data_IF_268276712224
#
_entry.id   IF_268276712224
#
_cell.length_a   1.000
_cell.length_b   1.000
_cell.length_c   1.000
_cell.angle_alpha   90.00
_cell.angle_beta   90.00
_cell.angle_gamma   90.00
#
_symmetry.space_group_name_H-M   'P 1'
#
loop_
_entity.id
_entity.type
_entity.pdbx_description
1 polymer ?
#
# COMPACT_ATOMS: atom_id res chain seq x y z
N UNK A 1 8.67 10.22 19.06
CA UNK A 1 7.30 9.86 19.60
C UNK A 1 7.24 8.96 18.10
N UNK A 2 6.85 7.55 18.93
CA UNK A 2 6.48 6.28 18.19
C UNK A 2 5.02 6.22 18.43
N UNK A 3 4.10 6.04 18.09
CA UNK A 3 3.25 5.45 17.67
C UNK A 3 2.84 4.13 16.59
N UNK A 4 3.21 3.20 17.53
CA UNK A 4 2.86 1.74 16.59
C UNK A 4 2.09 0.60 16.96
N UNK A 5 1.81 -0.38 15.76
CA UNK A 5 0.80 -1.18 16.28
C UNK A 5 1.31 -2.27 16.81
N UNK A 6 1.14 -3.54 17.93
CA UNK A 6 1.22 -4.74 18.39
C UNK A 6 0.89 -5.65 17.12
N UNK A 7 1.92 -6.55 17.27
CA UNK A 7 1.93 -7.55 16.21
C UNK A 7 1.15 -9.13 16.84
N UNK A 8 0.38 -9.30 16.45
CA UNK A 8 -0.39 -10.47 17.39
C UNK A 8 0.01 -12.02 16.24
N UNK A 9 0.42 -12.83 16.44
CA UNK A 9 0.98 -14.14 15.86
C UNK A 9 0.76 -15.16 16.21
N UNK A 10 -0.16 -15.86 15.95
CA UNK A 10 -0.85 -17.33 15.87
C UNK A 10 -0.86 -18.30 14.97
N UNK A 11 -0.37 -19.33 15.52
CA UNK A 11 -0.38 -20.87 14.76
C UNK A 11 -0.93 -22.09 15.27
N UNK A 12 -1.92 -22.52 14.69
CA UNK A 12 -2.28 -24.23 15.19
C UNK A 12 -2.29 -25.14 13.83
N UNK A 13 -1.93 -26.48 14.46
CA UNK A 13 -1.40 -27.45 13.52
C UNK A 13 -2.38 -28.41 14.11
N UNK A 14 -2.59 -29.40 13.41
CA UNK A 14 -3.20 -30.65 13.44
C UNK A 14 -2.62 -31.90 12.39
N UNK A 15 -1.97 -32.70 12.71
CA UNK A 15 -1.53 -34.00 11.74
C UNK A 15 -3.31 -34.97 11.92
N UNK A 16 -2.88 -35.73 11.07
CA UNK A 16 -3.86 -36.42 10.99
C UNK A 16 -3.52 -37.94 10.50
N UNK A 17 -3.88 -39.44 10.56
CA UNK A 17 -3.06 -40.70 10.69
C UNK A 17 -3.06 -40.38 8.91
N UNK A 18 -3.10 -40.00 8.35
CA UNK A 18 -3.11 -39.99 6.31
C UNK A 18 -2.51 -38.48 6.38
N UNK A 19 -1.81 -38.21 5.67
CA UNK A 19 -1.57 -36.46 5.20
C UNK A 19 -2.50 -35.51 4.81
N UNK A 20 -3.82 -36.39 4.06
CA UNK A 20 -4.63 -35.50 3.60
C UNK A 20 -5.46 -34.79 4.63
N UNK A 21 -5.17 -35.09 6.07
CA UNK A 21 -5.89 -34.71 7.13
C UNK A 21 -5.09 -34.04 7.95
N UNK A 22 -4.13 -33.39 7.20
CA UNK A 22 -3.19 -32.62 8.06
C UNK A 22 -3.72 -31.18 8.31
N UNK A 23 -3.91 -30.11 9.02
CA UNK A 23 -4.55 -29.18 8.48
C UNK A 23 -3.25 -27.94 9.57
N UNK A 24 -2.92 -26.95 9.12
CA UNK A 24 -2.37 -26.11 9.48
C UNK A 24 -2.97 -24.52 9.22
N UNK A 25 -2.68 -23.56 10.62
CA UNK A 25 -3.43 -22.44 9.76
C UNK A 25 -2.29 -21.51 10.89
N UNK A 26 -1.84 -20.07 10.38
CA UNK A 26 -1.12 -19.24 10.60
C UNK A 26 -1.74 -17.87 10.47
N UNK A 27 -1.81 -17.06 11.38
CA UNK A 27 -2.06 -15.45 11.13
C UNK A 27 -1.04 -14.56 11.80
N UNK A 28 -0.97 -13.47 11.27
CA UNK A 28 -0.37 -12.47 11.90
C UNK A 28 -0.93 -11.49 11.38
N UNK A 29 -1.34 -10.50 12.32
CA UNK A 29 -2.54 -9.34 12.40
C UNK A 29 -2.04 -8.01 13.53
N UNK A 30 -2.22 -6.83 13.22
CA UNK A 30 -1.76 -5.94 14.03
C UNK A 30 -3.21 -5.23 14.82
N UNK A 31 -2.35 -4.83 15.66
CA UNK A 31 -3.65 -4.27 16.92
C UNK A 31 -2.71 -2.46 16.60
N UNK A 32 -3.25 -1.38 16.21
CA UNK A 32 -3.44 -0.18 15.87
C UNK A 32 -3.36 0.56 16.92
N UNK A 33 -2.76 1.68 17.55
CA UNK A 33 -2.94 2.45 18.12
C UNK A 33 -3.97 3.67 17.96
N UNK A 34 -4.31 3.88 18.40
CA UNK A 34 -5.64 5.10 18.13
C UNK A 34 -5.43 6.75 19.15
N UNK A 35 -4.72 7.74 18.15
CA UNK A 35 -4.87 9.07 19.05
C UNK A 35 -6.15 10.04 18.54
N UNK A 36 -7.13 10.30 19.54
CA UNK A 36 -7.93 11.06 18.76
C UNK A 36 -8.19 12.56 19.62
N UNK A 37 -8.49 13.39 18.85
CA UNK A 37 -8.56 15.03 19.81
C UNK A 37 -10.02 15.43 19.10
N UNK A 38 -11.15 15.64 20.07
CA UNK A 38 -12.69 16.23 19.48
C UNK A 38 -12.13 17.85 19.16
N UNK A 39 -11.04 18.84 19.33
CA UNK A 39 -10.56 19.69 18.69
C UNK A 39 -9.18 19.21 17.84
N UNK A 40 -8.43 20.32 18.18
CA UNK A 40 -6.96 20.59 17.30
C UNK A 40 -6.34 19.44 18.18
N UNK A 41 -5.54 18.74 17.12
CA UNK A 41 -4.20 17.89 17.53
C UNK A 41 -2.71 18.39 17.26
N UNK A 42 -1.97 18.28 18.16
CA UNK A 42 -0.64 18.85 17.61
C UNK A 42 0.50 18.12 18.32
N UNK A 43 1.26 17.02 17.51
CA UNK A 43 2.26 16.26 17.73
C UNK A 43 3.53 16.75 16.86
N UNK A 44 4.80 16.64 18.20
CA UNK A 44 5.88 17.10 17.92
C UNK A 44 6.77 16.27 18.33
N UNK A 45 7.66 15.78 17.73
CA UNK A 45 9.03 15.56 17.71
C UNK A 45 10.23 16.19 17.52
N UNK A 46 11.43 16.00 18.82
CA UNK A 46 12.10 16.47 18.51
C UNK A 46 13.38 16.52 17.31
N UNK A 47 13.11 14.64 17.41
CA UNK A 47 13.59 14.04 16.46
C UNK A 47 13.27 13.50 15.36
N UNK A 48 12.50 12.32 15.71
CA UNK A 48 11.84 11.07 14.68
C UNK A 48 10.28 11.20 15.19
N UNK A 49 8.98 10.93 14.82
CA UNK A 49 8.07 10.83 14.76
C UNK A 49 7.47 9.45 13.44
N UNK A 50 7.22 8.19 14.46
CA UNK A 50 6.96 7.48 13.43
C UNK A 50 5.48 7.07 13.89
N UNK A 51 4.69 6.58 12.82
CA UNK A 51 3.25 6.34 13.36
C UNK A 51 2.98 4.87 12.56
N UNK A 52 2.77 3.94 12.78
CA UNK A 52 2.45 2.60 12.12
C UNK A 52 1.57 1.74 12.52
N UNK A 53 0.70 1.54 11.40
CA UNK A 53 -0.65 0.25 11.39
C UNK A 53 -1.53 1.38 12.22
N UNK A 54 -1.66 2.73 12.45
CA UNK A 54 -2.11 3.25 13.68
C UNK A 54 -2.27 4.57 13.32
N UNK A 55 -3.66 5.39 14.10
CA UNK A 55 -5.15 6.26 13.74
C UNK A 55 -4.61 7.20 14.48
N UNK A 56 -4.53 8.17 13.49
CA UNK A 56 -4.62 9.40 14.56
C UNK A 56 -5.65 10.87 14.13
N UNK A 57 -6.74 10.88 14.61
CA UNK A 57 -7.71 12.02 14.06
C UNK A 57 -7.87 13.11 14.95
N UNK A 58 -7.77 14.00 14.36
CA UNK A 58 -8.36 15.56 14.61
C UNK A 58 -9.77 16.00 14.65
N UNK A 59 -10.41 16.49 15.44
CA UNK A 59 -11.79 16.87 15.07
C UNK A 59 -12.14 18.96 14.41
N UNK A 60 -10.88 19.25 14.72
CA UNK A 60 -10.13 20.26 13.61
C UNK A 60 -8.57 19.52 13.23
N UNK A 61 -8.04 20.70 13.15
CA UNK A 61 -7.26 20.80 12.75
C UNK A 61 -5.93 19.89 13.22
N UNK A 62 -5.28 18.75 12.15
CA UNK A 62 -4.07 17.94 12.73
C UNK A 62 -2.48 18.74 12.53
N UNK A 63 -1.52 18.97 13.35
CA UNK A 63 -0.03 19.33 12.77
C UNK A 63 0.33 17.79 13.42
N UNK A 64 1.52 16.92 12.28
CA UNK A 64 2.39 16.45 12.91
C UNK A 64 3.78 16.96 12.44
N UNK A 65 4.47 17.34 13.54
CA UNK A 65 5.82 18.00 13.09
C UNK A 65 7.28 16.65 13.62
N UNK A 66 7.93 16.80 12.79
CA UNK A 66 9.50 15.87 13.60
C UNK A 66 10.46 17.15 13.19
N UNK A 67 11.30 17.04 14.12
CA UNK A 67 12.48 17.81 13.88
C UNK A 67 13.77 17.09 13.02
N UNK A 68 13.84 15.58 12.53
CA UNK A 68 14.33 14.90 11.59
C UNK A 68 13.43 14.59 10.76
N UNK A 69 12.78 13.13 11.10
CA UNK A 69 12.19 12.02 9.82
C UNK A 69 10.67 11.80 10.42
N UNK A 70 9.74 11.72 9.79
CA UNK A 70 8.28 11.59 9.83
C UNK A 70 7.86 10.19 9.01
N UNK A 71 7.41 8.92 9.93
CA UNK A 71 7.02 7.95 8.81
C UNK A 71 5.74 7.71 9.33
N UNK A 72 4.40 7.97 8.18
CA UNK A 72 3.42 7.19 8.20
C UNK A 72 3.74 5.59 7.55
N UNK A 73 3.49 4.41 8.28
CA UNK A 73 4.28 3.16 8.09
C UNK A 73 2.82 2.11 7.95
N UNK A 74 2.86 1.45 7.15
CA UNK A 74 1.97 0.17 7.15
C UNK A 74 2.88 -0.66 7.96
N UNK A 75 1.90 -2.39 8.28
CA UNK A 75 2.22 -3.48 8.25
C UNK A 75 1.34 -4.43 7.59
N UNK A 76 1.84 -5.49 7.44
CA UNK A 76 1.79 -6.17 6.36
C UNK A 76 1.36 -7.49 7.27
N UNK A 77 -0.24 -7.72 7.21
CA UNK A 77 -1.06 -8.78 8.01
C UNK A 77 -0.76 -9.80 7.17
N UNK A 78 -0.79 -11.10 7.70
CA UNK A 78 -0.96 -12.35 6.72
C UNK A 78 -1.73 -13.49 7.70
N UNK A 79 -2.56 -14.29 6.69
CA UNK A 79 -3.63 -15.33 6.84
C UNK A 79 -3.21 -16.65 6.10
N UNK A 80 -2.37 -18.02 6.47
CA UNK A 80 -2.03 -19.14 5.36
C UNK A 80 -2.66 -19.91 6.36
N UNK A 81 -3.67 -20.44 5.52
CA UNK A 81 -4.41 -21.84 5.75
C UNK A 81 -4.13 -23.20 4.68
N UNK A 82 -3.55 -24.32 5.14
CA UNK A 82 -3.21 -25.41 5.10
C UNK A 82 -4.51 -26.61 5.13
N UNK A 83 -5.06 -27.08 4.60
CA UNK A 83 -6.09 -28.08 5.22
C UNK A 83 -6.39 -29.32 3.75
N UNK A 84 -5.40 -30.64 4.43
CA UNK A 84 -5.22 -31.61 3.54
C UNK A 84 -4.51 -31.24 2.48
N UNK A 85 -4.96 -31.19 1.14
CA UNK A 85 -4.30 -30.90 0.07
C UNK A 85 -4.28 -29.11 -0.63
N UNK A 86 -5.26 -28.50 0.16
CA UNK A 86 -5.08 -27.11 -0.43
C UNK A 86 -4.92 -26.51 0.69
N UNK A 87 -4.07 -25.31 0.04
CA UNK A 87 -3.11 -24.15 0.72
C UNK A 87 -3.71 -23.04 -0.28
N UNK A 88 -3.71 -21.98 1.52
CA UNK A 88 -4.13 -20.74 0.55
C UNK A 88 -3.60 -19.58 1.59
N UNK A 89 -3.16 -18.76 0.97
CA UNK A 89 -2.24 -17.30 1.62
C UNK A 89 -3.32 -16.14 1.21
N UNK A 90 -3.30 -15.06 2.29
CA UNK A 90 -3.62 -13.74 1.76
C UNK A 90 -2.63 -12.76 2.87
N UNK A 91 -2.18 -11.75 2.05
CA UNK A 91 -1.76 -10.77 3.09
C UNK A 91 -2.54 -9.27 2.34
N UNK A 92 -2.33 -8.18 3.93
CA UNK A 92 -2.89 -6.95 2.91
C UNK A 92 -2.23 -6.30 4.22
N UNK A 93 -2.63 -4.93 3.69
CA UNK A 93 -1.29 -4.30 4.59
C UNK A 93 -2.67 -3.49 5.85
N UNK A 94 -2.12 -3.49 6.57
CA UNK A 94 -2.48 -2.52 8.00
C UNK A 94 -2.15 -1.34 7.59
N UNK A 95 -2.77 -0.35 7.37
CA UNK A 95 -2.29 1.10 7.15
C UNK A 95 -2.48 2.18 8.26
N UNK A 96 -1.81 2.88 8.45
CA UNK A 96 -1.34 4.41 9.09
C UNK A 96 -2.23 5.18 8.09
N UNK A 97 -3.39 6.01 9.35
CA UNK A 97 -4.23 7.01 9.60
C UNK A 97 -4.44 8.58 9.89
N UNK A 98 -4.23 9.69 8.96
CA UNK A 98 -4.37 10.57 9.68
C UNK A 98 -6.06 11.68 8.91
N UNK A 99 -6.43 11.74 9.92
CA UNK A 99 -7.99 12.85 10.00
C UNK A 99 -7.97 13.92 10.00
N UNK A 100 -8.40 15.14 9.82
CA UNK A 100 -8.50 16.56 10.41
C UNK A 100 -9.69 16.75 9.86
N UNK A 101 -10.96 17.64 10.70
CA UNK A 101 -12.01 18.02 10.29
C UNK A 101 -12.07 19.32 10.03
N UNK A 102 -10.62 19.88 9.95
CA UNK A 102 -9.83 21.16 8.97
C UNK A 102 -9.24 21.16 8.42
N UNK A 103 -7.66 21.43 8.86
CA UNK A 103 -6.77 21.38 8.08
C UNK A 103 -5.81 20.75 8.48
N UNK A 104 -4.94 19.88 7.60
CA UNK A 104 -3.59 18.77 7.76
C UNK A 104 -2.29 19.53 7.46
N UNK A 105 -1.50 19.40 8.24
CA UNK A 105 -0.54 19.62 8.38
C UNK A 105 1.02 18.52 8.84
N UNK A 106 1.56 18.14 7.78
CA UNK A 106 2.43 17.23 8.09
C UNK A 106 3.81 17.78 7.52
N UNK A 107 5.03 18.02 8.91
CA UNK A 107 6.33 18.61 8.75
C UNK A 107 7.23 17.51 8.66
N UNK A 108 8.15 17.72 8.23
CA UNK A 108 9.44 17.17 8.57
C UNK A 108 10.87 18.05 8.75
N UNK A 109 11.88 18.51 9.36
CA UNK A 109 13.01 18.55 9.01
C UNK A 109 13.54 17.77 7.70
N UNK A 110 13.68 16.70 7.70
CA UNK A 110 14.46 16.09 6.92
C UNK A 110 13.65 15.24 6.01
N UNK A 111 13.11 14.03 6.07
CA UNK A 111 12.45 13.47 5.15
C UNK A 111 11.06 13.20 5.70
N UNK A 112 10.00 12.53 4.43
CA UNK A 112 9.09 12.22 5.11
C UNK A 112 8.58 11.28 3.93
N UNK A 113 8.48 10.16 4.91
CA UNK A 113 8.05 8.87 4.29
C UNK A 113 6.83 8.20 4.79
N UNK A 114 5.95 8.21 3.51
CA UNK A 114 4.14 7.37 3.53
C UNK A 114 4.55 6.20 2.80
N UNK A 115 4.14 4.91 3.84
CA UNK A 115 3.93 3.51 3.11
C UNK A 115 2.58 3.26 3.20
N UNK A 116 1.65 3.09 1.92
CA UNK A 116 0.61 2.86 2.00
C UNK A 116 -0.61 3.60 3.06
N UNK A 117 0.14 5.42 3.48
CA UNK A 117 -0.92 5.92 4.52
C UNK A 117 -1.78 6.14 3.81
N UNK A 118 -3.09 6.59 4.46
CA UNK A 118 -4.29 7.49 4.66
C UNK A 118 -4.16 8.33 4.97
N UNK A 119 -4.13 9.37 4.40
CA UNK A 119 -4.35 11.48 5.01
C UNK A 119 -5.60 11.64 4.13
N UNK A 120 -6.47 12.53 5.24
CA UNK A 120 -7.20 13.43 4.62
C UNK A 120 -7.55 14.12 5.64
N UNK A 121 -8.40 15.80 4.84
CA UNK A 121 -8.64 16.84 5.88
C UNK A 121 -9.74 17.33 4.97
N UNK A 122 -10.89 17.99 5.73
CA UNK A 122 -12.19 18.31 4.68
C UNK A 122 -11.68 19.82 4.37
N UNK A 123 -10.52 20.42 4.74
CA UNK A 123 -10.16 21.46 3.96
C UNK A 123 -8.60 21.12 3.65
N UNK A 124 -7.82 21.65 3.76
CA UNK A 124 -6.21 21.93 2.92
C UNK A 124 -5.19 21.21 3.65
N UNK A 125 -4.24 20.18 2.86
CA UNK A 125 -3.52 19.08 3.45
C UNK A 125 -1.78 20.26 2.96
N UNK A 126 -1.29 20.04 3.94
CA UNK A 126 0.22 20.59 3.43
C UNK A 126 0.94 19.28 3.98
N UNK A 127 2.29 19.17 3.27
CA UNK A 127 3.24 18.38 3.56
C UNK A 127 4.09 18.76 3.48
N UNK A 128 5.13 18.87 3.79
CA UNK A 128 6.76 19.73 3.89
C UNK A 128 7.74 18.89 4.47
N UNK A 129 9.15 18.25 3.60
CA UNK A 129 9.43 17.51 4.02
C UNK A 129 11.18 18.63 3.56
N UNK A 130 11.74 18.79 4.70
CA UNK A 130 13.14 19.52 4.49
C UNK A 130 14.10 19.03 3.58
N UNK A 131 14.18 17.80 3.22
CA UNK A 131 14.86 16.56 2.09
C UNK A 131 14.01 16.37 0.93
N UNK A 132 13.11 15.17 1.66
CA UNK A 132 12.77 14.17 0.50
C UNK A 132 11.62 13.96 1.09
N UNK A 133 10.65 13.82 -0.02
CA UNK A 133 8.92 13.16 -0.13
C UNK A 133 8.88 11.94 -0.44
N UNK A 134 8.49 10.95 0.34
CA UNK A 134 8.40 9.70 -0.57
C UNK A 134 6.84 8.92 -0.13
N UNK A 135 6.38 8.58 -1.12
CA UNK A 135 4.54 8.38 -1.11
C UNK A 135 4.90 7.37 -1.76
N UNK A 136 4.96 5.93 -1.03
CA UNK A 136 5.07 4.64 -1.32
C UNK A 136 3.99 3.85 -1.63
N UNK A 137 3.84 2.73 -2.01
CA UNK A 137 2.81 2.02 -2.08
C UNK A 137 3.37 0.25 -1.04
N UNK A 138 2.66 -0.16 -0.27
CA UNK A 138 2.82 -1.79 -0.50
C UNK A 138 2.29 -2.52 -0.73
N UNK A 139 2.93 -4.00 -0.90
CA UNK A 139 2.18 -4.82 -2.18
C UNK A 139 1.19 -5.58 -0.59
N UNK A 140 -0.17 -6.09 -1.50
CA UNK A 140 -0.71 -7.20 -0.69
C UNK A 140 -1.28 -8.15 -1.75
N UNK A 141 -1.06 -9.25 -1.18
CA UNK A 141 -1.39 -10.51 -2.05
C UNK A 141 -2.42 -11.91 -1.40
N UNK A 142 -3.07 -12.45 -1.79
CA UNK A 142 -3.82 -13.67 -2.29
C UNK A 142 -3.37 -15.04 -3.05
N UNK A 143 -3.27 -16.22 -2.62
CA UNK A 143 -3.58 -17.22 -3.52
C UNK A 143 -3.95 -18.41 -2.62
N UNK A 144 -4.21 -19.38 -3.30
CA UNK A 144 -4.57 -20.16 -3.64
C UNK A 144 -4.24 -21.82 -4.44
N UNK A 145 -3.77 -22.62 -3.74
CA UNK A 145 -3.25 -24.01 -4.32
C UNK A 145 -4.27 -25.20 -4.01
N UNK A 146 -3.75 -25.93 -5.01
CA UNK A 146 -4.62 -27.51 -4.42
C UNK A 146 -3.56 -28.75 -5.07
N UNK A 147 -3.26 -29.68 -4.54
CA UNK A 147 -1.97 -30.65 -4.98
C UNK A 147 -2.67 -32.05 -4.89
N UNK A 148 -3.24 -32.44 -5.97
CA UNK A 148 -3.34 -34.01 -5.72
C UNK A 148 -2.32 -34.93 -6.79
N UNK A 149 -2.38 -36.33 -7.04
CA UNK A 149 -1.73 -37.06 -7.57
C UNK A 149 -2.66 -36.75 -9.58
N UNK A 150 -3.75 -35.91 -9.16
CA UNK A 150 -4.24 -35.94 -10.63
C UNK A 150 -4.13 -34.44 -11.10
N UNK A 151 -4.12 -33.80 -10.25
CA UNK A 151 -4.64 -32.35 -10.44
C UNK A 151 -3.74 -31.23 -9.55
N UNK A 152 -2.84 -30.04 -9.86
CA UNK A 152 -2.17 -29.18 -9.53
C UNK A 152 -2.86 -28.06 -10.13
N UNK A 153 -2.99 -27.11 -8.93
CA UNK A 153 -3.95 -25.88 -9.43
C UNK A 153 -3.01 -24.53 -8.59
N UNK A 154 -2.92 -23.32 -9.34
CA UNK A 154 -2.43 -22.62 -8.45
C UNK A 154 -2.84 -20.80 -9.27
N UNK A 155 -3.50 -20.17 -7.86
CA UNK A 155 -3.76 -19.29 -8.53
C UNK A 155 -3.12 -18.47 -7.24
N UNK A 156 -2.72 -16.74 -8.04
CA UNK A 156 -1.83 -16.04 -6.87
C UNK A 156 -2.52 -15.03 -8.03
N UNK A 157 -2.50 -13.76 -6.80
CA UNK A 157 -2.56 -12.63 -6.92
C UNK A 157 -1.66 -11.37 -6.11
N UNK A 158 -1.16 -10.08 -7.00
CA UNK A 158 -0.55 -8.98 -6.54
C UNK A 158 -1.19 -7.91 -6.82
N UNK A 159 -1.36 -7.27 -5.27
CA UNK A 159 -2.51 -5.99 -6.10
C UNK A 159 -1.19 -5.26 -5.15
N UNK A 160 -1.68 -3.66 -5.13
CA UNK A 160 -0.30 -2.34 -4.84
C UNK A 160 -1.57 -1.81 -4.03
N UNK A 161 -0.99 -1.38 -2.43
CA UNK A 161 -1.90 -0.43 -1.91
C UNK A 161 -0.97 0.64 -2.04
N UNK A 162 -1.03 1.78 -2.46
CA UNK A 162 -0.81 3.45 -2.67
C UNK A 162 -1.25 4.65 -1.24
N UNK A 163 -0.10 5.05 -1.16
CA UNK A 163 -0.49 6.43 -0.14
C UNK A 163 -1.48 7.00 -0.92
N UNK A 164 -2.34 7.13 -0.05
CA UNK A 164 -4.05 8.33 -0.32
C UNK A 164 -3.63 9.81 0.52
N UNK A 165 -3.57 10.46 -0.02
CA UNK A 165 -4.35 11.90 0.07
C UNK A 165 -5.40 12.60 -0.79
N UNK A 166 -6.46 12.55 0.62
CA UNK A 166 -7.43 13.34 -0.06
C UNK A 166 -7.35 14.61 0.64
N UNK A 167 -8.34 15.47 -0.19
CA UNK A 167 -8.56 17.22 0.75
C UNK A 167 -9.41 18.09 -0.35
N UNK A 168 -10.37 18.32 0.82
CA UNK A 168 -11.61 19.38 0.49
C UNK A 168 -10.98 20.50 -0.46
N UNK A 169 -10.18 20.80 0.15
CA UNK A 169 -9.30 22.25 -0.65
C UNK A 169 -8.64 22.11 -1.43
N UNK A 170 -6.96 22.57 -0.65
CA UNK A 170 -5.94 22.49 -1.79
C UNK A 170 -5.30 21.35 -0.81
N UNK A 171 -3.95 20.78 -1.74
CA UNK A 171 -2.91 20.03 -1.42
C UNK A 171 -1.65 21.01 -1.73
N UNK A 172 -0.94 20.28 -1.07
CA UNK A 172 0.47 21.06 -1.30
C UNK A 172 1.60 20.20 -0.85
N UNK A 173 2.15 19.38 -1.75
CA UNK A 173 3.04 18.82 -1.10
C UNK A 173 4.48 19.44 -1.48
N UNK A 174 5.96 19.48 -0.94
CA UNK A 174 7.15 20.28 -0.89
C UNK A 174 7.92 19.62 -0.57
N UNK A 175 8.83 19.47 -1.15
CA UNK A 175 10.44 18.72 -0.74
C UNK A 175 11.43 19.34 -1.15
N UNK A 176 12.33 19.81 -0.20
CA UNK A 176 13.68 20.80 -0.42
C UNK A 176 14.51 20.45 -1.51
N UNK A 177 14.73 18.38 -1.71
CA UNK A 177 14.86 17.65 -3.12
C UNK A 177 13.91 17.54 -4.13
N UNK A 178 14.09 16.00 -3.30
CA UNK A 178 13.13 15.26 -4.15
C UNK A 178 11.56 14.91 -3.43
N UNK A 179 10.56 14.62 -4.74
CA UNK A 179 9.45 13.98 -4.56
C UNK A 179 9.44 12.96 -5.39
N UNK A 180 9.09 11.71 -4.39
CA UNK A 180 8.53 10.41 -5.17
C UNK A 180 7.05 9.91 -4.91
N UNK A 181 6.45 9.68 -5.86
CA UNK A 181 5.05 9.22 -5.43
C UNK A 181 5.19 7.60 -6.82
N UNK A 182 5.17 6.12 -6.00
CA UNK A 182 5.05 5.30 -6.40
C UNK A 182 3.48 4.37 -6.27
N UNK A 183 2.38 4.37 -7.62
CA UNK A 183 1.24 3.82 -6.90
C UNK A 183 0.36 4.76 -6.15
N UNK A 184 0.55 6.08 -5.51
CA UNK A 184 -0.21 6.96 -4.96
C UNK A 184 -1.12 8.11 -5.61
N UNK A 185 -1.99 8.42 -4.89
CA UNK A 185 -3.17 9.01 -5.31
C UNK A 185 -2.67 9.92 -4.26
N UNK A 186 -3.16 11.51 -5.01
CA UNK A 186 -3.33 12.70 -3.94
C UNK A 186 -4.43 13.38 -4.84
N UNK A 187 -5.87 13.30 -3.92
CA UNK A 187 -6.95 14.33 -4.93
C UNK A 187 -7.60 15.43 -3.81
N UNK A 188 -7.84 16.18 -4.63
CA UNK A 188 -8.08 17.82 -3.65
C UNK A 188 -9.14 17.53 -5.09
N UNK A 189 -10.57 18.84 -4.09
CA UNK A 189 -11.60 19.15 -4.31
C UNK A 189 -10.43 21.02 -4.96
N UNK A 190 -9.74 21.11 -4.78
CA UNK A 190 -9.41 22.54 -4.54
C UNK A 190 -7.94 22.19 -6.05
N UNK A 191 -7.04 23.49 -5.65
CA UNK A 191 -5.93 23.04 -6.08
C UNK A 191 -4.68 21.83 -6.11
N UNK A 192 -3.82 21.46 -6.58
CA UNK A 192 -2.77 20.58 -6.16
C UNK A 192 -1.14 20.65 -6.57
N UNK A 193 -0.84 21.06 -5.64
CA UNK A 193 0.79 21.88 -6.03
C UNK A 193 2.19 21.19 -5.56
N UNK A 194 2.74 20.57 -6.55
CA UNK A 194 3.35 19.85 -6.20
C UNK A 194 5.65 20.21 -6.25
N UNK A 195 5.96 20.71 -5.84
CA UNK A 195 7.22 21.21 -5.66
C UNK A 195 8.67 20.66 -5.16
N UNK A 196 9.29 20.03 -5.73
CA UNK A 196 10.40 19.78 -5.14
C UNK A 196 11.81 20.74 -5.78
N UNK A 197 12.36 20.65 -5.08
CA UNK A 197 13.74 21.50 -5.22
C UNK A 197 14.53 20.95 -6.11
N UNK A 198 14.43 19.53 -6.65
CA UNK A 198 15.71 18.75 -7.62
C UNK A 198 14.71 18.11 -8.28
N UNK A 199 14.00 16.98 -7.73
CA UNK A 199 13.57 15.89 -9.35
C UNK A 199 12.31 15.40 -8.17
N UNK A 200 11.33 15.24 -9.10
CA UNK A 200 9.41 14.66 -9.32
C UNK A 200 9.88 13.82 -9.86
N UNK A 201 9.24 12.41 -9.11
CA UNK A 201 9.08 11.21 -9.98
C UNK A 201 7.65 10.59 -9.29
N UNK A 202 6.97 10.86 -10.21
CA UNK A 202 5.22 9.84 -9.99
C UNK A 202 5.44 8.78 -10.93
N UNK A 203 5.85 7.67 -10.69
CA UNK A 203 5.67 6.03 -11.00
C UNK A 203 4.89 5.12 -10.87
N UNK A 204 4.96 4.12 -11.27
CA UNK A 204 4.05 2.54 -11.05
C UNK A 204 4.58 1.47 -9.92
N UNK A 205 3.47 1.02 -9.92
CA UNK A 205 4.26 -0.48 -9.27
C UNK A 205 3.53 -1.91 -9.69
N UNK A 206 3.97 -2.31 -10.09
CA UNK A 206 3.77 -3.67 -10.80
C UNK A 206 2.31 -4.48 -9.66
N UNK A 207 1.44 -4.94 -10.13
CA UNK A 207 0.26 -5.79 -10.00
C UNK A 207 0.73 -7.29 -11.29
N UNK A 208 0.29 -8.61 -10.40
CA UNK A 208 0.35 -9.68 -10.94
C UNK A 208 -0.85 -10.39 -10.99
N UNK A 209 -1.49 -11.19 -11.90
CA UNK A 209 -2.03 -12.27 -11.62
C UNK A 209 -1.95 -13.70 -12.59
N UNK A 210 -1.40 -14.44 -11.68
CA UNK A 210 -0.76 -15.88 -12.34
C UNK A 210 -1.74 -16.95 -12.17
N UNK A 211 -2.01 -18.07 -12.83
CA UNK A 211 -2.61 -19.23 -12.84
C UNK A 211 -2.28 -20.48 -13.73
N UNK A 212 -2.14 -21.75 -12.88
CA UNK A 212 -1.19 -22.46 -13.55
C UNK A 212 -2.18 -23.52 -13.05
N UNK A 213 -2.71 -24.33 -14.11
CA UNK A 213 -3.55 -25.67 -14.12
C UNK A 213 -2.58 -27.02 -14.66
N UNK A 214 -2.32 -27.96 -13.86
CA UNK A 214 -2.25 -29.21 -14.37
C UNK A 214 -3.00 -29.97 -14.33
N UNK A 215 -3.52 -31.18 -14.96
CA UNK A 215 -4.13 -32.33 -14.89
C UNK A 215 -3.68 -33.64 -15.31
N UNK A 216 -3.29 -34.69 -14.51
CA UNK A 216 -3.05 -36.33 -15.19
C UNK A 216 -4.47 -37.01 -15.42
N UNK A 217 -4.74 -37.84 -16.67
CA UNK A 217 -5.46 -38.61 -16.95
C UNK A 217 -4.74 -39.76 -17.57
N UNK A 218 -5.36 -40.97 -16.48
CA UNK A 218 -4.71 -42.04 -17.28
C UNK A 218 -5.81 -43.03 -17.68
N UNK A 219 -5.06 -43.80 -18.93
CA UNK A 219 -5.91 -44.13 -20.00
C UNK A 219 -5.15 -45.48 -19.90
N UNK A 220 -5.96 -46.48 -20.33
CA UNK A 220 -5.54 -47.69 -20.71
C UNK A 220 -6.22 -49.43 -20.92
N UNK A 221 -5.66 -49.89 -21.46
CA UNK A 221 -6.37 -51.63 -21.26
C UNK A 221 -5.73 -52.47 -20.49
N UNK A 222 -5.99 -54.03 -20.76
CA UNK A 222 -5.34 -55.04 -19.84
C UNK A 222 -3.49 -55.28 -20.13
N UNK A 223 -3.01 -54.22 -21.26
CA UNK A 223 -1.83 -54.25 -22.08
C UNK A 223 -1.15 -53.23 -22.00
N UNK A 224 -1.93 -51.95 -22.32
CA UNK A 224 -1.04 -50.80 -22.56
C UNK A 224 -1.73 -49.46 -21.06
N UNK A 225 -0.80 -48.92 -20.81
CA UNK A 225 -1.35 -48.07 -19.98
C UNK A 225 -0.73 -46.51 -20.55
N UNK A 226 -1.53 -45.57 -20.55
CA UNK A 226 -1.35 -44.10 -20.93
C UNK A 226 -1.46 -42.98 -20.24
N UNK A 227 -0.59 -42.09 -20.02
CA UNK A 227 -0.77 -41.30 -18.78
C UNK A 227 -0.65 -39.47 -19.76
N UNK A 228 -1.80 -38.95 -20.09
CA UNK A 228 -1.82 -38.11 -20.72
C UNK A 228 -1.87 -36.59 -19.42
N UNK A 229 -1.05 -35.70 -19.77
CA UNK A 229 -0.20 -34.60 -18.82
C UNK A 229 -0.69 -33.47 -19.42
N UNK A 230 -2.00 -32.55 -19.25
CA UNK A 230 -2.36 -31.56 -19.66
C UNK A 230 -1.79 -30.07 -18.82
N UNK A 231 -1.35 -29.00 -19.11
CA UNK A 231 -0.81 -28.17 -18.60
C UNK A 231 -1.74 -26.68 -19.22
N UNK A 232 -2.23 -25.59 -18.56
CA UNK A 232 -2.41 -25.06 -18.49
C UNK A 232 -1.82 -23.57 -17.69
N UNK A 233 -1.56 -22.60 -18.22
CA UNK A 233 -0.72 -21.70 -17.41
C UNK A 233 -0.75 -19.94 -17.95
N UNK A 234 -1.31 -19.79 -17.39
CA UNK A 234 -1.59 -18.08 -17.62
C UNK A 234 -1.03 -16.95 -17.00
N UNK A 235 -0.51 -16.00 -17.19
CA UNK A 235 0.15 -14.80 -16.19
C UNK A 235 -0.13 -13.88 -16.83
N UNK A 236 -0.54 -12.69 -15.91
CA UNK A 236 -0.58 -11.41 -16.66
C UNK A 236 -0.09 -10.46 -15.31
N UNK A 237 0.76 -9.46 -16.12
CA UNK A 237 1.41 -8.43 -15.18
C UNK A 237 0.08 -6.96 -15.57
N UNK A 238 0.14 -5.85 -14.48
CA UNK A 238 -0.14 -4.83 -14.69
C UNK A 238 0.42 -3.52 -14.46
N UNK A 239 0.21 -2.17 -14.52
CA UNK A 239 1.16 -1.14 -13.48
C UNK A 239 -0.01 -0.38 -13.09
N UNK A 240 -0.18 -0.39 -11.55
CA UNK A 240 -0.93 0.42 -10.59
C UNK A 240 0.02 1.72 -10.79
N UNK A 241 -0.49 2.89 -11.55
CA UNK A 241 -0.17 4.16 -11.73
C UNK A 241 -0.31 5.19 -10.41
N UNK A 242 0.50 6.36 -10.33
CA UNK A 242 0.16 7.60 -9.71
C UNK A 242 -0.86 8.15 -10.11
N UNK A 243 -1.61 8.96 -9.29
CA UNK A 243 -2.68 9.86 -9.58
C UNK A 243 -2.58 11.22 -8.92
N UNK A 244 -2.38 12.37 -10.26
CA UNK A 244 -2.80 13.48 -9.12
C UNK A 244 -3.97 14.02 -9.63
N UNK A 245 -5.07 14.37 -8.46
CA UNK A 245 -6.18 14.83 -9.21
C UNK A 245 -7.05 16.21 -8.61
N UNK A 246 -7.57 17.37 -9.32
CA UNK A 246 -7.76 18.11 -8.73
C UNK A 246 -8.19 19.21 -9.33
N UNK A 247 -8.92 20.53 -9.55
CA UNK A 247 -9.15 22.00 -9.92
C UNK A 247 -8.08 22.36 -11.05
N UNK A 248 -6.94 22.53 -10.57
CA UNK A 248 -5.79 22.75 -11.06
C UNK A 248 -4.52 21.88 -10.50
N UNK A 249 -3.57 21.66 -10.93
CA UNK A 249 -2.10 20.63 -10.86
C UNK A 249 -1.48 21.30 -11.48
N UNK A 250 -0.25 21.74 -10.24
CA UNK A 250 0.78 22.79 -11.06
C UNK A 250 2.15 21.46 -10.03
N UNK A 251 2.83 21.06 -11.46
CA UNK A 251 4.27 20.02 -10.64
C UNK A 251 5.34 21.02 -11.10
N UNK A 252 6.32 21.18 -9.85
CA UNK A 252 7.35 21.67 -10.20
C UNK A 252 8.70 21.15 -9.86
N UNK A 253 9.38 20.94 -10.81
CA UNK A 253 10.83 20.02 -10.29
C UNK A 253 11.52 20.66 -10.46
N UNK A 254 12.99 21.11 -9.83
CA UNK A 254 14.15 22.17 -10.11
C UNK A 254 15.20 21.32 -11.12
N UNK A 255 15.26 20.09 -11.56
CA UNK A 255 16.20 19.60 -12.08
C UNK A 255 15.27 18.63 -13.13
N UNK A 256 14.54 17.43 -12.37
CA UNK A 256 13.52 16.57 -13.80
C UNK A 256 12.55 16.49 -13.55
N UNK A 257 11.13 16.23 -14.01
CA UNK A 257 10.17 15.72 -13.66
C UNK A 257 9.42 14.60 -14.77
N UNK A 258 9.27 13.46 -13.90
CA UNK A 258 9.61 11.96 -14.55
C UNK A 258 7.84 11.88 -13.96
N UNK A 259 7.23 11.50 -14.99
CA UNK A 259 5.84 10.53 -15.32
C UNK A 259 5.57 9.76 -15.56
N UNK A 260 5.47 8.34 -15.46
CA UNK A 260 5.63 7.10 -15.94
C UNK A 260 4.36 6.64 -14.92
N UNK A 261 3.63 5.82 -16.45
CA UNK A 261 2.50 5.13 -16.21
C UNK A 261 1.48 5.66 -15.09
N UNK A 262 1.74 7.06 -15.22
CA UNK A 262 0.88 7.87 -14.07
C UNK A 262 -0.03 8.60 -14.50
N UNK A 263 -0.81 9.62 -13.71
CA UNK A 263 -2.14 10.30 -14.72
C UNK A 263 -1.58 11.17 -13.89
N UNK A 264 -2.11 12.79 -14.91
CA UNK A 264 -2.45 14.00 -14.24
C UNK A 264 -3.39 14.46 -14.46
N UNK A 265 -4.40 14.75 -13.70
CA UNK A 265 -5.51 15.45 -14.18
C UNK A 265 -6.09 16.29 -13.55
N UNK A 266 -6.48 17.77 -13.94
CA UNK A 266 -7.11 18.61 -13.88
C UNK A 266 -8.70 18.90 -14.42
N UNK A 267 -9.63 19.50 -13.62
CA UNK A 267 -10.58 20.33 -14.30
C UNK A 267 -10.80 21.52 -15.04
N UNK A 268 -8.83 21.89 -15.18
CA UNK A 268 -8.66 23.12 -15.19
C UNK A 268 -7.77 23.21 -16.25
N UNK A 269 -6.47 23.21 -15.46
CA UNK A 269 -4.86 23.57 -15.97
C UNK A 269 -3.96 22.74 -15.30
N UNK A 270 -3.60 22.04 -16.01
CA UNK A 270 -2.32 21.16 -15.85
C UNK A 270 -0.97 22.09 -16.30
N UNK A 271 -0.27 22.07 -15.12
CA UNK A 271 1.09 23.24 -15.62
C UNK A 271 2.25 21.79 -15.15
N UNK A 272 3.50 21.55 -15.70
CA UNK A 272 4.29 20.39 -15.47
C UNK A 272 5.54 21.17 -15.86
N UNK A 273 6.36 21.82 -14.79
CA UNK A 273 7.94 22.28 -14.79
C UNK A 273 9.23 21.77 -14.72
#
# INVERSE_FOLDING_TARGET
INIAANLISGSKSQSGFWHTDDNSSSSTTSQGSSISAGGNLAMAAGHNLDVTASSVSAGHSALLSAGNDLSLNAVRESKNSRNGRSESHESHAAVSTVTAGDNFLLVAGRDIASQAAGMAAENNVVIRGGRDVNLVAESAGAGDSYTSKKKKEINETVRQQGTEIASGGDTTVTAGRDITAVASSVTATGNISVNAGRDVALTTATESDYHYLETKKKSGGFLSKKTTRTISEDSATREAGSLLSGNRVTVNAGDNLTVEGSDVVADRDVSLA
#
